data_IF_953715531805
#
_entry.id   IF_953715531805
#
_cell.length_a   1.000
_cell.length_b   1.000
_cell.length_c   1.000
_cell.angle_alpha   90.00
_cell.angle_beta   90.00
_cell.angle_gamma   90.00
#
_symmetry.space_group_name_H-M   'P 1'
#
loop_
_entity.id
_entity.type
_entity.pdbx_description
1 polymer ?
#
# COMPACT_ATOMS: atom_id res chain seq x y z
N UNK A 1 -18.75 8.44 -25.09
CA UNK A 1 -17.19 7.95 -25.25
C UNK A 1 -16.58 8.15 -23.75
N UNK A 2 -16.70 7.09 -23.15
CA UNK A 2 -15.98 7.57 -21.46
C UNK A 2 -14.65 7.14 -21.84
N UNK A 3 -13.78 7.93 -21.60
CA UNK A 3 -12.13 8.25 -21.19
C UNK A 3 -11.89 7.46 -19.75
N UNK A 4 -11.28 5.88 -19.80
CA UNK A 4 -10.48 5.74 -19.18
C UNK A 4 -9.70 6.59 -18.42
N UNK A 5 -9.72 7.21 -17.30
CA UNK A 5 -8.90 7.73 -16.37
C UNK A 5 -8.00 6.25 -16.05
N UNK A 6 -7.08 5.57 -16.49
CA UNK A 6 -6.24 4.93 -15.97
C UNK A 6 -5.49 5.51 -14.92
N UNK A 7 -5.74 4.91 -13.69
CA UNK A 7 -5.06 5.36 -12.25
C UNK A 7 -3.74 5.41 -13.05
N UNK A 8 -2.84 6.84 -12.32
CA UNK A 8 -1.70 6.84 -12.62
C UNK A 8 -0.47 5.89 -12.37
N UNK A 9 -1.03 4.79 -11.22
CA UNK A 9 -0.75 3.57 -10.53
C UNK A 9 -0.59 2.60 -11.49
N UNK A 10 -1.45 2.51 -12.36
CA UNK A 10 -1.70 1.35 -13.77
C UNK A 10 -0.74 1.85 -14.81
N UNK A 11 -0.67 3.38 -14.99
CA UNK A 11 0.14 3.74 -16.16
C UNK A 11 1.70 3.28 -15.91
N UNK A 12 2.42 3.92 -14.30
CA UNK A 12 3.69 3.45 -14.14
C UNK A 12 3.79 1.75 -14.44
N UNK A 13 2.98 1.41 -13.94
CA UNK A 13 3.17 -0.68 -14.15
C UNK A 13 2.78 -0.87 -15.23
N UNK A 14 2.22 -0.18 -16.11
CA UNK A 14 2.18 -0.27 -17.59
C UNK A 14 3.32 -0.22 -18.59
N UNK A 15 4.22 0.48 -18.22
CA UNK A 15 4.93 1.17 -18.81
C UNK A 15 6.16 0.59 -18.41
N UNK A 16 6.30 0.17 -17.27
CA UNK A 16 7.22 -0.50 -16.68
C UNK A 16 7.54 -2.13 -17.37
N UNK A 17 6.23 -2.75 -17.51
CA UNK A 17 6.30 -3.56 -18.36
C UNK A 17 6.69 -3.81 -19.73
N UNK A 18 5.94 -2.86 -20.35
CA UNK A 18 6.41 -2.57 -21.56
C UNK A 18 7.80 -1.68 -22.07
N UNK A 19 8.53 -1.37 -21.56
CA UNK A 19 9.78 -0.66 -21.63
C UNK A 19 11.00 -2.08 -21.06
N UNK A 20 10.53 -2.44 -20.65
CA UNK A 20 11.39 -3.54 -19.50
C UNK A 20 11.26 -4.88 -19.94
N UNK A 21 10.05 -5.56 -20.25
CA UNK A 21 9.86 -7.31 -19.81
C UNK A 21 9.43 -7.61 -18.60
N UNK A 22 10.71 -7.27 -18.08
CA UNK A 22 10.84 -7.74 -16.70
C UNK A 22 11.50 -6.38 -15.85
N UNK A 23 10.82 -6.00 -15.11
CA UNK A 23 11.58 -4.88 -14.63
C UNK A 23 12.66 -5.01 -13.87
N UNK A 24 13.79 -4.12 -14.12
CA UNK A 24 15.04 -4.04 -13.46
C UNK A 24 14.43 -4.01 -11.78
N UNK A 25 15.11 -4.99 -10.96
CA UNK A 25 15.27 -4.80 -9.47
C UNK A 25 15.56 -3.78 -9.03
N UNK A 26 16.63 -3.03 -9.37
CA UNK A 26 17.26 -1.61 -8.91
C UNK A 26 15.97 -0.26 -9.31
N UNK A 27 14.92 -0.31 -10.38
CA UNK A 27 14.35 0.46 -10.48
C UNK A 27 13.32 0.51 -9.62
N UNK A 28 12.66 -0.82 -9.61
CA UNK A 28 11.71 -1.26 -8.88
C UNK A 28 11.93 -0.48 -6.85
N UNK A 29 13.13 -0.93 -6.82
CA UNK A 29 13.60 -0.45 -5.58
C UNK A 29 13.75 0.99 -5.56
N UNK A 30 14.28 1.68 -6.09
CA UNK A 30 14.52 3.18 -6.54
C UNK A 30 13.24 4.47 -6.62
N UNK A 31 11.85 3.44 -6.73
CA UNK A 31 10.22 3.75 -7.06
C UNK A 31 9.90 3.67 -5.25
N UNK A 32 10.01 2.28 -5.00
CA UNK A 32 9.69 1.95 -3.39
C UNK A 32 10.60 2.64 -2.65
N UNK A 33 11.78 3.25 -2.60
CA UNK A 33 12.62 4.14 -1.85
C UNK A 33 12.04 5.38 -1.96
N UNK A 34 11.56 5.98 -2.80
CA UNK A 34 10.75 7.41 -3.19
C UNK A 34 9.75 7.39 -2.27
N UNK A 35 8.76 6.03 -2.58
CA UNK A 35 7.41 6.46 -2.02
C UNK A 35 7.53 6.18 -0.01
N UNK A 36 8.79 5.50 0.14
CA UNK A 36 8.92 5.19 1.46
C UNK A 36 9.63 6.62 2.30
N UNK A 37 10.32 7.68 1.43
CA UNK A 37 10.64 8.77 1.72
C UNK A 37 9.55 9.83 1.58
N UNK A 38 8.40 9.78 0.47
CA UNK A 38 7.03 10.51 0.55
C UNK A 38 6.28 10.07 1.09
N UNK A 39 6.29 9.16 1.97
CA UNK A 39 5.11 8.53 3.24
C UNK A 39 5.76 9.62 4.67
N UNK A 40 7.53 9.49 4.38
CA UNK A 40 8.06 9.81 5.81
C UNK A 40 7.87 11.05 5.51
N UNK A 41 7.89 12.14 4.69
CA UNK A 41 7.57 13.59 4.21
C UNK A 41 6.79 13.48 4.43
N UNK A 42 4.97 13.05 4.70
CA UNK A 42 3.92 13.48 4.66
C UNK A 42 3.91 12.82 6.77
N UNK A 43 4.64 12.50 7.23
CA UNK A 43 4.90 12.53 8.28
C UNK A 43 4.39 11.15 9.17
N UNK A 44 4.33 10.30 8.40
CA UNK A 44 3.85 8.79 8.20
C UNK A 44 5.10 8.27 9.86
N UNK A 45 4.32 7.14 10.29
CA UNK A 45 5.19 6.11 10.99
C UNK A 45 6.17 5.21 10.07
N UNK A 46 7.45 4.54 10.49
CA UNK A 46 8.39 4.05 10.11
C UNK A 46 7.59 2.57 9.47
N UNK A 47 6.60 2.07 10.03
CA UNK A 47 5.72 1.32 9.50
C UNK A 47 4.77 1.37 8.59
N UNK A 48 4.30 2.19 8.45
CA UNK A 48 3.47 3.03 7.27
C UNK A 48 4.16 3.60 6.51
N UNK A 49 5.65 4.15 6.20
CA UNK A 49 6.69 3.84 5.29
C UNK A 49 6.96 3.01 4.18
N UNK A 50 6.90 2.02 5.19
CA UNK A 50 7.60 0.59 4.66
C UNK A 50 5.73 0.27 3.94
N UNK A 51 4.96 -0.20 4.65
CA UNK A 51 4.02 0.02 3.67
C UNK A 51 3.19 0.53 2.59
N UNK A 52 3.76 1.89 2.46
CA UNK A 52 3.22 3.11 1.47
C UNK A 52 4.34 2.55 0.36
N UNK A 53 5.34 2.04 0.84
CA UNK A 53 6.67 1.63 -0.91
C UNK A 53 5.85 -0.16 -0.77
N UNK A 54 5.30 -0.58 -0.22
CA UNK A 54 5.17 -1.83 -0.48
C UNK A 54 5.91 -2.88 -0.24
N UNK A 55 6.94 -2.76 0.67
CA UNK A 55 7.95 -3.72 1.43
C UNK A 55 7.95 -3.58 3.20
N UNK A 56 8.54 -4.89 3.37
CA UNK A 56 8.65 -5.18 4.72
C UNK A 56 9.51 -4.26 5.66
N UNK A 57 8.87 -3.67 6.78
CA UNK A 57 9.70 -3.21 7.82
C UNK A 57 11.13 -3.92 7.94
N UNK A 58 11.49 -4.73 8.09
CA UNK A 58 12.87 -5.48 7.98
C UNK A 58 13.71 -5.06 6.86
N UNK A 59 12.92 -5.11 5.61
CA UNK A 59 13.46 -4.86 4.84
C UNK A 59 13.74 -3.12 4.35
N UNK A 60 13.08 -1.92 4.81
CA UNK A 60 13.09 -1.00 5.15
C UNK A 60 14.20 -0.49 6.13
N UNK A 61 14.49 -1.13 6.75
CA UNK A 61 15.62 -1.12 8.01
C UNK A 61 16.72 -1.35 7.43
N UNK A 62 16.78 -3.01 6.54
CA UNK A 62 18.32 -3.56 5.97
C UNK A 62 18.29 -2.00 5.20
N UNK A 63 17.85 -1.37 4.44
CA UNK A 63 17.73 -0.46 3.69
C UNK A 63 18.50 0.63 4.11
N UNK A 64 18.08 1.18 5.34
CA UNK A 64 18.68 2.15 5.74
C UNK A 64 20.15 2.28 7.00
N UNK A 65 20.09 0.96 6.87
CA UNK A 65 22.06 0.22 7.29
C UNK A 65 22.91 0.41 6.78
N UNK A 66 22.28 0.18 5.41
CA UNK A 66 23.08 -0.31 4.12
C UNK A 66 23.58 0.72 3.32
N UNK A 67 22.39 1.62 3.02
CA UNK A 67 22.87 3.26 2.54
C UNK A 67 22.16 4.39 3.82
N UNK A 68 23.86 4.66 4.26
CA UNK A 68 23.29 6.22 4.99
C UNK A 68 23.03 7.20 4.02
N UNK A 69 22.61 7.10 3.13
CA UNK A 69 22.64 8.60 2.46
C UNK A 69 20.75 8.52 2.14
N UNK A 70 20.09 7.25 1.77
CA UNK A 70 18.66 7.10 2.17
C UNK A 70 18.52 7.16 3.55
N UNK A 71 19.43 6.62 4.30
CA UNK A 71 19.11 6.96 6.09
C UNK A 71 18.59 8.28 6.20
N UNK A 72 20.10 9.03 5.57
CA UNK A 72 19.91 10.95 5.90
C UNK A 72 18.87 11.19 5.13
N UNK A 73 18.20 11.06 4.40
CA UNK A 73 17.09 11.80 3.63
C UNK A 73 15.73 11.34 4.45
N UNK A 74 16.01 10.23 4.66
CA UNK A 74 14.67 9.64 5.26
C UNK A 74 14.41 10.75 7.23
N UNK A 75 15.60 10.59 7.42
CA UNK A 75 15.89 11.13 9.15
C UNK A 75 14.95 13.03 8.32
N UNK A 76 15.94 13.24 7.69
CA UNK A 76 15.73 14.65 7.21
C UNK A 76 13.51 14.92 6.61
N UNK A 77 13.59 14.30 5.96
CA UNK A 77 12.62 14.51 5.31
C UNK A 77 11.19 14.28 7.01
N UNK A 78 11.93 13.38 7.88
CA UNK A 78 10.94 13.29 9.18
C UNK A 78 11.11 14.53 9.95
N UNK A 79 12.03 14.76 10.26
CA UNK A 79 12.36 16.47 10.81
C UNK A 79 11.89 17.72 10.33
N UNK A 80 11.62 17.58 8.89
CA UNK A 80 10.64 18.58 8.48
C UNK A 80 8.96 18.21 8.51
N UNK A 81 9.20 17.13 8.42
CA UNK A 81 7.51 16.10 8.56
C UNK A 81 7.08 17.07 10.10
N UNK A 82 8.03 16.86 11.07
CA UNK A 82 7.47 17.57 12.37
C UNK A 82 7.60 18.81 12.66
N UNK A 83 8.24 19.52 11.98
CA UNK A 83 8.28 20.82 12.31
C UNK A 83 7.54 21.64 11.71
N UNK A 84 6.92 21.10 10.13
CA UNK A 84 5.35 21.36 9.72
C UNK A 84 4.50 20.17 10.18
N UNK A 85 4.52 19.91 11.30
CA UNK A 85 2.89 18.64 12.07
C UNK A 85 2.06 19.70 12.21
N UNK A 86 1.02 19.52 12.38
CA UNK A 86 -0.39 19.73 12.43
C UNK A 86 0.49 20.54 14.18
N UNK A 87 0.30 21.78 14.07
CA UNK A 87 -0.09 22.86 15.11
C UNK A 87 -1.16 23.04 16.25
N UNK A 88 -1.99 21.94 15.30
CA UNK A 88 -3.53 21.82 15.33
C UNK A 88 -4.14 20.42 15.93
N UNK A 89 -4.18 20.66 17.61
CA UNK A 89 -5.01 19.64 18.45
C UNK A 89 -6.22 18.82 17.72
N UNK A 90 -6.30 18.42 16.39
CA UNK A 90 -7.91 17.82 16.31
C UNK A 90 -7.65 16.13 16.12
N UNK A 91 -7.99 15.81 17.23
CA UNK A 91 -7.50 14.53 17.15
C UNK A 91 -8.49 13.57 16.15
N UNK A 92 -7.64 12.65 15.40
CA UNK A 92 -7.75 11.56 14.32
C UNK A 92 -7.36 11.75 13.05
N UNK A 93 -7.58 10.88 11.95
CA UNK A 93 -6.81 10.69 10.63
C UNK A 93 -6.60 11.93 9.91
N UNK A 94 -5.47 12.36 9.63
CA UNK A 94 -4.89 13.04 8.54
C UNK A 94 -5.55 12.49 7.50
N UNK A 95 -5.53 13.39 5.67
CA UNK A 95 -5.68 12.81 4.64
C UNK A 95 -4.92 11.50 4.38
N UNK A 96 -3.27 11.84 4.24
CA UNK A 96 -2.41 11.00 4.02
C UNK A 96 -2.55 9.59 4.67
N UNK A 97 -2.45 9.93 6.11
CA UNK A 97 -2.83 8.13 7.13
C UNK A 97 -4.25 7.53 6.42
N UNK A 98 -5.22 8.49 6.00
CA UNK A 98 -6.57 7.84 5.83
C UNK A 98 -6.09 7.34 4.22
N UNK A 99 -5.59 8.08 3.41
CA UNK A 99 -5.28 7.14 1.92
C UNK A 99 -4.36 6.19 2.51
N UNK A 100 -3.52 6.04 3.17
CA UNK A 100 -2.96 4.63 3.58
C UNK A 100 -3.78 3.58 3.95
N UNK A 101 -4.65 4.03 4.52
CA UNK A 101 -5.56 3.13 5.57
C UNK A 101 -6.37 2.52 4.58
N UNK A 102 -7.02 3.28 3.74
CA UNK A 102 -8.00 2.92 2.59
C UNK A 102 -7.16 1.71 1.32
N UNK A 103 -5.98 2.41 1.07
CA UNK A 103 -5.08 1.39 0.19
C UNK A 103 -4.80 0.38 0.59
N UNK A 104 -4.47 0.04 1.57
CA UNK A 104 -3.78 -1.15 2.61
C UNK A 104 -4.76 -2.05 2.67
N UNK A 105 -6.88 -1.47 2.67
CA UNK A 105 -7.14 -2.18 2.66
C UNK A 105 -7.73 -2.53 1.68
N UNK A 106 -8.09 -1.60 0.45
CA UNK A 106 -8.29 -1.87 -0.92
C UNK A 106 -7.41 -3.24 -1.48
N UNK A 107 -5.91 -3.11 -0.64
CA UNK A 107 -4.86 -4.54 -1.39
C UNK A 107 -5.60 -5.66 -0.47
N UNK A 108 -6.06 -5.98 0.49
CA UNK A 108 -6.56 -7.18 1.45
C UNK A 108 -6.54 -6.96 2.85
N UNK A 109 -5.64 -6.09 3.33
CA UNK A 109 -5.84 -5.86 5.02
C UNK A 109 -6.62 -5.83 5.31
N UNK A 110 -7.13 -6.70 6.62
CA UNK A 110 -7.70 -5.73 7.72
C UNK A 110 -8.00 -4.17 7.87
N UNK A 111 -9.32 -3.75 8.32
CA UNK A 111 -9.31 -2.43 8.97
C UNK A 111 -8.80 -2.66 9.99
N UNK A 112 -8.27 -3.05 11.08
CA UNK A 112 -7.38 -3.35 12.50
C UNK A 112 -6.29 -3.17 11.51
N UNK A 113 -5.54 -4.12 10.99
CA UNK A 113 -4.18 -3.99 10.90
C UNK A 113 -3.74 -2.83 9.90
N UNK A 114 -4.26 -1.79 9.14
CA UNK A 114 -4.08 -0.77 8.50
C UNK A 114 -4.03 0.37 9.45
N UNK A 115 -5.52 0.46 10.27
CA UNK A 115 -5.24 1.63 11.37
C UNK A 115 -4.42 1.28 12.30
N UNK A 116 -3.91 0.27 12.37
CA UNK A 116 -2.57 -0.05 13.38
C UNK A 116 -1.42 0.84 13.08
N UNK A 117 -1.60 0.52 11.52
CA UNK A 117 0.16 0.91 10.33
C UNK A 117 0.34 2.70 10.93
N UNK A 118 -0.40 3.26 11.31
CA UNK A 118 -0.99 4.98 11.69
C UNK A 118 -0.97 5.11 13.36
N UNK A 119 -0.90 4.32 13.50
CA UNK A 119 -1.06 4.54 15.15
C UNK A 119 -2.37 4.53 16.09
N UNK A 120 -3.26 3.98 15.21
CA UNK A 120 -4.94 4.09 15.32
C UNK A 120 -5.85 3.06 15.54
N UNK A 121 -6.38 3.35 16.71
CA UNK A 121 -7.76 1.93 16.89
C UNK A 121 -8.58 2.29 15.96
N UNK A 122 -9.26 1.08 15.62
CA UNK A 122 -10.39 1.08 14.88
C UNK A 122 -11.95 1.93 15.11
N UNK A 123 -11.91 2.29 16.78
CA UNK A 123 -13.14 2.90 17.28
C UNK A 123 -12.46 4.36 16.95
N UNK A 124 -11.44 4.42 16.71
CA UNK A 124 -11.45 6.25 16.27
C UNK A 124 -11.85 5.98 14.43
N UNK A 125 -11.30 5.38 14.05
CA UNK A 125 -12.16 5.28 12.29
C UNK A 125 -13.72 4.87 12.70
N UNK A 126 -14.16 3.92 13.56
CA UNK A 126 -15.38 4.00 13.39
C UNK A 126 -16.31 5.76 13.76
N UNK A 127 -15.39 5.84 14.58
CA UNK A 127 -16.23 7.83 15.05
C UNK A 127 -16.01 8.48 13.98
N UNK A 128 -14.82 8.48 13.25
CA UNK A 128 -14.50 9.39 12.17
C UNK A 128 -15.76 9.08 11.06
N UNK A 129 -16.34 7.72 10.64
CA UNK A 129 -16.94 7.08 9.75
C UNK A 129 -18.59 7.53 10.23
N UNK A 130 -19.00 7.73 10.93
CA UNK A 130 -19.94 7.82 12.21
C UNK A 130 -20.44 9.84 11.92
N UNK A 131 -19.26 10.48 12.14
CA UNK A 131 -19.34 11.38 11.72
C UNK A 131 -19.18 12.21 10.26
N UNK A 132 -18.42 11.11 9.29
CA UNK A 132 -18.55 11.89 7.78
C UNK A 132 -18.94 10.66 6.75
N UNK A 133 -19.99 10.89 6.44
CA UNK A 133 -20.55 10.23 5.52
C UNK A 133 -19.55 10.00 4.24
N UNK A 134 -18.78 10.83 3.96
CA UNK A 134 -17.99 11.05 2.93
C UNK A 134 -16.73 10.01 3.45
N UNK A 135 -16.59 9.53 4.44
CA UNK A 135 -15.11 8.41 4.75
C UNK A 135 -16.09 7.30 4.85
N UNK A 136 -17.04 7.09 5.84
CA UNK A 136 -18.11 6.11 5.30
C UNK A 136 -17.74 5.61 4.03
N UNK A 137 -18.42 6.15 2.89
CA UNK A 137 -18.33 5.42 1.21
C UNK A 137 -17.15 5.39 0.79
N UNK A 138 -16.30 6.28 1.32
CA UNK A 138 -14.44 5.85 1.11
C UNK A 138 -14.16 4.50 1.38
N UNK A 139 -14.14 3.83 2.92
CA UNK A 139 -14.07 2.54 3.60
C UNK A 139 -14.62 1.59 2.72
N UNK A 140 -16.23 1.68 2.42
CA UNK A 140 -16.86 0.80 1.71
C UNK A 140 -16.56 0.55 0.48
N UNK A 141 -16.03 1.55 -0.09
CA UNK A 141 -15.65 1.30 -1.43
C UNK A 141 -14.29 0.51 -1.62
N UNK A 142 -13.55 0.82 -0.38
CA UNK A 142 -12.18 0.11 -0.67
C UNK A 142 -12.28 -1.62 -0.24
N UNK A 143 -13.42 -1.63 0.74
CA UNK A 143 -13.53 -3.08 1.04
C UNK A 143 -14.50 -3.97 0.06
N UNK A 144 -15.19 -2.93 -0.74
CA UNK A 144 -15.67 -3.92 -1.91
C UNK A 144 -14.76 -3.93 -2.72
N UNK A 145 -14.28 -3.05 -2.94
CA UNK A 145 -12.62 -3.31 -4.36
C UNK A 145 -11.76 -5.04 -3.64
N UNK A 146 -11.58 -4.87 -2.36
CA UNK A 146 -11.20 -6.27 -1.68
C UNK A 146 -12.14 -7.14 -2.27
N UNK A 147 -13.24 -7.10 -2.06
CA UNK A 147 -13.72 -8.68 -2.34
C UNK A 147 -13.61 -8.73 -3.49
N UNK A 148 -14.17 -7.78 -4.43
CA UNK A 148 -14.34 -7.96 -5.84
C UNK A 148 -12.68 -9.00 -6.25
N UNK A 149 -11.64 -8.06 -5.99
CA UNK A 149 -10.29 -8.94 -6.14
C UNK A 149 -10.32 -10.32 -5.66
N UNK A 150 -10.90 -10.52 -4.38
CA UNK A 150 -10.93 -11.75 -3.89
C UNK A 150 -11.75 -13.15 -4.45
N UNK A 151 -12.87 -12.55 -5.23
CA UNK A 151 -13.47 -13.06 -5.75
C UNK A 151 -13.02 -13.47 -7.10
N UNK A 152 -12.59 -12.84 -7.75
CA UNK A 152 -11.69 -13.20 -9.20
C UNK A 152 -10.50 -13.76 -9.12
N UNK A 153 -9.95 -13.90 -7.99
CA UNK A 153 -8.88 -14.82 -7.56
C UNK A 153 -9.29 -16.39 -7.78
N UNK A 154 -11.10 -16.92 -7.16
CA UNK A 154 -11.78 -17.47 -6.23
C UNK A 154 -11.93 -18.39 -8.08
N UNK A 155 -12.38 -17.49 -9.00
CA UNK A 155 -12.67 -17.71 -9.93
C UNK A 155 -12.07 -18.70 -11.12
N UNK A 156 -11.25 -18.97 -11.10
CA UNK A 156 -9.93 -19.37 -11.85
C UNK A 156 -9.10 -20.54 -11.05
N UNK A 157 -10.11 -21.80 -10.91
CA UNK A 157 -9.55 -23.34 -10.95
C UNK A 157 -9.41 -24.42 -12.31
N UNK A 158 -8.79 -23.56 -13.63
CA UNK A 158 -8.31 -24.48 -14.37
C UNK A 158 -8.22 -25.96 -13.86
N UNK A 159 -9.58 -26.93 -13.19
CA UNK A 159 -9.45 -28.24 -13.02
C UNK A 159 -8.78 -29.02 -14.14
N UNK A 160 -7.19 -28.90 -14.01
CA UNK A 160 -6.55 -29.97 -15.01
C UNK A 160 -6.52 -31.40 -14.79
N UNK A 161 -7.42 -32.00 -14.87
CA UNK A 161 -7.74 -34.00 -14.59
C UNK A 161 -6.54 -33.96 -15.22
N UNK A 162 -5.35 -34.04 -14.44
CA UNK A 162 -4.21 -35.02 -15.16
C UNK A 162 -4.60 -36.56 -14.39
N UNK A 163 -5.42 -37.57 -15.85
CA UNK A 163 -5.32 -38.53 -15.51
C UNK A 163 -4.03 -39.48 -15.76
N UNK A 164 -3.55 -40.10 -14.81
CA UNK A 164 -2.16 -40.95 -14.55
C UNK A 164 -2.68 -42.12 -15.22
N UNK A 165 -2.24 -42.80 -16.59
CA UNK A 165 -2.34 -43.98 -17.48
C UNK A 165 -1.19 -44.49 -16.73
N UNK A 166 -1.45 -45.64 -16.27
CA UNK A 166 -0.65 -47.00 -15.70
C UNK A 166 -0.16 -47.32 -17.08
N UNK A 167 0.95 -47.19 -17.31
CA UNK A 167 1.82 -48.14 -18.14
C UNK A 167 1.68 -49.65 -18.08
N UNK A 168 0.71 -50.42 -18.30
CA UNK A 168 1.58 -51.92 -17.83
C UNK A 168 2.35 -52.16 -18.82
N UNK A 169 3.58 -52.39 -18.27
CA UNK A 169 4.97 -53.20 -18.38
C UNK A 169 5.06 -54.47 -18.95
N UNK A 170 5.25 -55.03 -20.27
CA UNK A 170 5.55 -56.38 -20.79
C UNK A 170 6.61 -56.93 -20.15
#
# INVERSE_FOLDING_TARGET
MAGLVTPPETIDHTLVSVLHGTAVLSEENALRRADAIRAAALGLPPAACAAAAGISEALLSDWREQDPSFHAAMASVQAMAQAHGRHGDEPGFSAPELRLVLSQVASGSTLAAATALVGYSTAVLRRLRSRNPLVNALVNASTTHRQQHATAKKGTTPGNRYRLVQREER
#
